data_IF_434551212084
#
_entry.id   IF_434551212084
#
_cell.length_a   1.000
_cell.length_b   1.000
_cell.length_c   1.000
_cell.angle_alpha   90.00
_cell.angle_beta   90.00
_cell.angle_gamma   90.00
#
_symmetry.space_group_name_H-M   'P 1'
#
loop_
_entity.id
_entity.type
_entity.pdbx_description
1 polymer ?
#
# COMPACT_ATOMS: atom_id res chain seq x y z
N UNK A 1 11.74 -42.02 -67.77
CA UNK A 1 12.51 -41.69 -66.62
C UNK A 1 12.36 -40.86 -65.76
N UNK A 2 10.91 -40.37 -65.44
CA UNK A 2 10.46 -38.97 -65.23
C UNK A 2 9.99 -39.07 -63.81
N UNK A 3 10.02 -40.30 -63.13
CA UNK A 3 9.55 -40.74 -61.59
C UNK A 3 10.32 -40.32 -60.62
N UNK A 4 11.72 -40.20 -60.77
CA UNK A 4 12.61 -40.17 -59.44
C UNK A 4 13.17 -38.48 -59.33
N UNK A 5 12.26 -37.79 -59.82
CA UNK A 5 12.37 -36.09 -59.43
C UNK A 5 11.45 -35.42 -58.61
N UNK A 6 10.32 -36.07 -58.82
CA UNK A 6 9.27 -35.95 -57.59
C UNK A 6 9.15 -35.95 -56.18
N UNK A 7 9.77 -37.56 -55.78
CA UNK A 7 10.09 -38.06 -54.62
C UNK A 7 10.94 -37.19 -53.85
N UNK A 8 12.17 -36.81 -54.19
CA UNK A 8 13.49 -35.95 -54.02
C UNK A 8 13.26 -34.81 -52.83
N UNK A 9 11.96 -34.30 -54.13
CA UNK A 9 11.85 -32.43 -53.42
C UNK A 9 10.74 -32.79 -52.38
N UNK A 10 9.95 -33.76 -52.02
CA UNK A 10 8.89 -33.56 -51.07
C UNK A 10 9.75 -34.38 -49.59
N UNK A 11 10.85 -35.02 -50.08
CA UNK A 11 11.49 -35.55 -48.78
C UNK A 11 13.02 -34.69 -48.04
N UNK A 12 12.90 -33.46 -48.68
CA UNK A 12 13.67 -32.36 -48.30
C UNK A 12 13.03 -31.39 -47.93
N UNK A 13 11.90 -31.13 -48.61
CA UNK A 13 11.28 -29.83 -47.84
C UNK A 13 10.54 -30.66 -46.63
N UNK A 14 10.15 -31.79 -46.08
CA UNK A 14 9.54 -32.19 -44.77
C UNK A 14 10.99 -32.26 -43.69
N UNK A 15 11.72 -32.94 -44.13
CA UNK A 15 13.22 -32.51 -43.19
C UNK A 15 13.61 -31.17 -42.67
N UNK A 16 13.60 -30.60 -43.60
CA UNK A 16 13.63 -28.90 -43.75
C UNK A 16 12.67 -28.16 -42.46
N UNK A 17 11.12 -28.61 -43.35
CA UNK A 17 10.20 -27.96 -41.86
C UNK A 17 10.63 -28.57 -40.58
N UNK A 18 10.62 -30.09 -40.42
CA UNK A 18 10.88 -30.41 -38.86
C UNK A 18 12.24 -29.67 -38.58
N UNK A 19 13.37 -29.67 -38.99
CA UNK A 19 14.48 -29.03 -38.26
C UNK A 19 14.19 -27.42 -37.98
N UNK A 20 13.60 -26.85 -39.07
CA UNK A 20 12.96 -25.57 -38.62
C UNK A 20 11.61 -25.01 -37.53
N UNK A 21 11.60 -26.40 -37.37
CA UNK A 21 9.85 -26.54 -35.77
C UNK A 21 10.51 -26.58 -34.73
N UNK A 22 11.37 -27.65 -35.07
CA UNK A 22 12.40 -28.26 -33.19
C UNK A 22 13.54 -26.82 -33.20
N UNK A 23 13.95 -25.92 -33.98
CA UNK A 23 15.17 -25.20 -33.53
C UNK A 23 14.43 -23.75 -33.31
N UNK A 24 13.19 -23.30 -33.90
CA UNK A 24 12.08 -22.30 -33.31
C UNK A 24 11.55 -22.62 -31.77
N UNK A 25 11.40 -24.11 -31.37
CA UNK A 25 10.69 -24.11 -30.21
C UNK A 25 12.11 -24.44 -29.36
N UNK A 26 13.28 -24.46 -29.76
CA UNK A 26 14.30 -24.93 -28.36
C UNK A 26 14.83 -23.43 -28.08
N UNK A 27 14.93 -22.11 -29.36
CA UNK A 27 14.94 -21.06 -29.13
C UNK A 27 13.90 -20.30 -27.90
N UNK A 28 12.56 -21.00 -28.51
CA UNK A 28 11.16 -20.03 -27.49
C UNK A 28 11.10 -20.72 -25.94
N UNK A 29 11.71 -21.49 -25.90
CA UNK A 29 12.21 -22.43 -24.50
C UNK A 29 13.27 -21.60 -23.68
N UNK A 30 14.51 -21.01 -24.78
CA UNK A 30 15.44 -20.35 -23.96
C UNK A 30 15.08 -19.05 -23.75
N UNK A 31 13.82 -18.55 -24.45
CA UNK A 31 13.72 -17.02 -23.94
C UNK A 31 12.38 -16.69 -22.58
N UNK A 32 11.95 -18.30 -22.44
CA UNK A 32 11.09 -18.16 -21.42
C UNK A 32 11.48 -18.36 -20.06
N UNK A 33 12.69 -19.27 -20.30
CA UNK A 33 13.51 -19.26 -18.74
C UNK A 33 14.48 -17.63 -18.78
N UNK A 34 15.04 -17.42 -19.65
CA UNK A 34 15.79 -15.71 -19.54
C UNK A 34 14.15 -14.53 -18.89
N UNK A 35 13.14 -14.54 -19.04
CA UNK A 35 12.08 -13.63 -18.47
C UNK A 35 11.74 -13.79 -17.08
N UNK A 36 12.16 -15.08 -16.47
CA UNK A 36 12.12 -15.42 -15.07
C UNK A 36 13.00 -14.94 -14.02
N UNK A 37 13.94 -13.73 -14.40
CA UNK A 37 15.01 -13.14 -13.14
C UNK A 37 15.30 -12.11 -13.19
N UNK A 38 14.79 -11.23 -13.89
CA UNK A 38 14.45 -9.27 -13.55
C UNK A 38 13.67 -9.08 -12.79
N UNK A 39 12.38 -9.94 -11.92
CA UNK A 39 11.93 -9.08 -10.73
C UNK A 39 13.28 -9.56 -9.68
N UNK A 40 13.94 -7.94 -9.93
CA UNK A 40 14.50 -7.43 -8.77
C UNK A 40 13.79 -7.93 -7.81
N UNK A 41 14.48 -9.25 -6.90
CA UNK A 41 14.09 -9.19 -5.38
C UNK A 41 15.13 -7.88 -5.17
N UNK A 42 14.60 -6.54 -4.44
CA UNK A 42 15.00 -5.49 -3.73
C UNK A 42 15.08 -6.48 -2.32
N UNK A 43 16.20 -6.81 -1.88
CA UNK A 43 16.02 -7.77 -1.29
C UNK A 43 15.30 -7.49 0.56
N UNK A 44 14.62 -7.96 0.79
CA UNK A 44 13.49 -7.92 1.63
C UNK A 44 14.47 -6.78 2.88
N UNK A 45 13.77 -5.83 2.97
CA UNK A 45 14.94 -4.70 3.16
C UNK A 45 14.96 -4.43 4.57
N UNK A 46 15.96 -5.21 5.13
CA UNK A 46 15.95 -5.45 6.46
C UNK A 46 14.92 -5.97 7.66
N UNK A 47 14.21 -6.26 6.82
CA UNK A 47 13.01 -6.44 7.44
C UNK A 47 12.93 -7.78 7.64
N UNK A 48 12.20 -8.20 8.93
CA UNK A 48 12.34 -9.68 9.02
C UNK A 48 10.85 -10.13 8.60
N UNK A 49 10.45 -11.23 8.24
CA UNK A 49 9.08 -12.29 7.64
C UNK A 49 8.00 -11.73 8.71
N UNK A 50 8.50 -12.06 9.54
CA UNK A 50 7.04 -12.04 11.14
C UNK A 50 6.78 -10.31 10.97
N UNK A 51 7.59 -10.07 11.33
CA UNK A 51 7.12 -8.74 11.16
C UNK A 51 6.49 -8.10 10.45
N UNK A 52 7.03 -8.48 8.83
CA UNK A 52 5.97 -8.17 7.63
C UNK A 52 4.65 -8.23 7.86
N UNK A 53 4.55 -10.06 7.79
CA UNK A 53 3.42 -10.87 7.45
C UNK A 53 2.25 -10.35 9.02
N UNK A 54 2.93 -9.69 10.24
CA UNK A 54 1.71 -9.06 11.40
C UNK A 54 1.35 -7.72 10.92
N UNK A 55 2.13 -7.35 9.95
CA UNK A 55 1.61 -5.54 9.53
C UNK A 55 0.90 -5.90 8.89
N UNK A 56 0.71 -7.04 7.74
CA UNK A 56 -0.70 -7.20 6.85
C UNK A 56 -1.68 -7.48 7.37
N UNK A 57 -2.44 -6.69 8.58
CA UNK A 57 -3.35 -7.45 9.01
C UNK A 57 -4.79 -7.31 8.38
N UNK A 58 -4.76 -6.84 6.80
CA UNK A 58 -5.76 -6.67 6.06
C UNK A 58 -5.47 -7.38 4.69
N UNK A 59 -4.71 -8.04 4.70
CA UNK A 59 -4.77 -9.60 3.85
C UNK A 59 -5.55 -10.04 3.22
N UNK A 60 -6.69 -10.75 3.93
CA UNK A 60 -7.74 -11.73 3.93
C UNK A 60 -9.08 -11.00 3.62
N UNK A 61 -9.08 -9.12 3.66
CA UNK A 61 -10.12 -8.76 3.66
C UNK A 61 -10.70 -8.50 2.66
N UNK A 62 -12.20 -9.11 2.49
CA UNK A 62 -12.42 -9.43 0.64
C UNK A 62 -13.03 -7.92 0.43
N UNK A 63 -13.75 -6.90 1.39
CA UNK A 63 -14.37 -6.01 1.62
C UNK A 63 -13.43 -4.48 0.99
N UNK A 64 -12.46 -4.75 0.99
CA UNK A 64 -10.82 -3.91 1.15
C UNK A 64 -10.56 -3.93 -0.49
N UNK A 65 -10.36 -2.85 -1.13
CA UNK A 65 -9.01 -2.81 -2.20
C UNK A 65 -8.09 -3.08 -2.03
N UNK A 66 -7.63 -3.12 -2.64
CA UNK A 66 -5.85 -3.58 -2.55
C UNK A 66 -5.25 -2.69 -2.24
N UNK A 67 -5.32 -0.97 -2.77
CA UNK A 67 -4.86 0.31 -2.16
C UNK A 67 -4.74 0.63 -0.93
N UNK A 68 -6.36 0.03 -0.61
CA UNK A 68 -6.86 0.64 0.67
C UNK A 68 -5.74 -0.24 1.63
N UNK A 69 -5.58 -1.40 1.17
CA UNK A 69 -4.88 -2.42 2.36
C UNK A 69 -3.35 -2.46 2.43
N UNK A 70 -3.16 -1.75 1.46
CA UNK A 70 -1.86 -1.27 1.14
C UNK A 70 -1.32 0.22 1.93
N UNK A 71 -2.58 0.88 2.32
CA UNK A 71 -2.43 1.95 2.85
C UNK A 71 -1.94 1.33 4.52
N UNK A 72 -2.81 0.76 4.92
CA UNK A 72 -3.24 -0.26 6.35
C UNK A 72 -1.57 -0.99 6.55
N UNK A 73 -0.98 -1.17 5.91
CA UNK A 73 0.05 -2.08 5.45
C UNK A 73 1.37 -0.89 6.09
N UNK A 74 1.62 -0.48 4.82
CA UNK A 74 2.57 0.80 5.38
C UNK A 74 2.67 1.83 6.54
N UNK A 75 0.78 1.65 6.94
CA UNK A 75 1.15 2.34 8.46
C UNK A 75 1.32 1.43 9.47
N UNK A 76 0.71 0.15 9.61
CA UNK A 76 1.51 -1.10 10.31
C UNK A 76 2.90 -1.01 10.61
N UNK A 77 4.01 -0.79 9.16
CA UNK A 77 5.50 -0.96 8.92
C UNK A 77 5.57 0.12 9.49
N UNK A 78 5.18 1.50 9.76
CA UNK A 78 6.01 2.52 10.41
C UNK A 78 5.64 2.36 11.48
N UNK A 79 4.02 0.90 12.38
CA UNK A 79 4.24 0.95 13.91
C UNK A 79 4.87 0.53 14.38
N UNK A 80 5.35 -0.53 13.55
CA UNK A 80 5.69 -1.75 13.90
C UNK A 80 7.20 -1.59 14.17
N UNK A 81 8.10 -0.81 13.34
CA UNK A 81 9.51 -0.22 13.50
C UNK A 81 9.65 1.01 12.97
N UNK A 82 9.60 1.87 13.47
CA UNK A 82 9.60 3.12 13.14
C UNK A 82 10.88 3.61 12.30
N UNK A 83 11.96 3.19 13.10
CA UNK A 83 13.57 3.29 12.15
C UNK A 83 14.01 2.83 10.98
N UNK A 84 13.41 1.39 10.98
CA UNK A 84 13.56 0.80 10.00
C UNK A 84 12.67 1.21 8.71
N UNK A 85 11.33 1.61 8.96
CA UNK A 85 10.13 2.27 8.16
C UNK A 85 11.00 3.75 7.26
N UNK A 86 11.69 4.41 7.91
CA UNK A 86 12.43 5.58 8.09
C UNK A 86 13.86 5.40 7.24
N UNK A 87 14.45 4.27 7.16
CA UNK A 87 15.90 4.03 6.68
C UNK A 87 15.50 3.08 5.73
N UNK A 88 14.16 2.52 5.16
CA UNK A 88 13.65 1.76 4.20
C UNK A 88 12.71 2.69 2.90
N UNK A 89 11.80 3.19 3.65
CA UNK A 89 10.04 3.64 2.94
C UNK A 89 10.72 5.25 3.29
N UNK A 90 10.51 5.57 4.19
CA UNK A 90 11.25 7.42 4.16
C UNK A 90 12.28 7.75 2.88
N UNK A 91 13.23 7.40 3.31
CA UNK A 91 14.52 7.70 2.73
C UNK A 91 14.38 7.23 0.78
N UNK A 92 14.06 6.36 0.79
CA UNK A 92 13.84 6.01 -0.37
C UNK A 92 13.07 6.87 -1.28
N UNK A 93 11.52 7.34 -0.63
CA UNK A 93 10.52 8.03 -1.11
C UNK A 93 11.34 9.57 -1.62
N UNK A 94 11.95 10.05 -0.65
CA UNK A 94 12.67 11.47 -0.49
C UNK A 94 13.56 11.65 -1.39
N UNK A 95 14.65 10.31 -1.36
CA UNK A 95 15.66 10.44 -2.78
C UNK A 95 14.96 9.94 -4.40
N UNK A 96 13.65 9.47 -4.43
CA UNK A 96 13.24 9.27 -5.44
C UNK A 96 12.08 10.67 -5.95
N UNK A 97 11.74 11.30 -5.22
CA UNK A 97 10.54 12.50 -5.37
C UNK A 97 11.76 14.15 -5.41
N UNK A 98 12.90 13.70 -5.24
CA UNK A 98 13.68 14.48 -5.14
C UNK A 98 13.11 16.13 -4.13
N UNK A 99 12.76 15.04 -2.82
CA UNK A 99 11.91 16.51 -2.31
C UNK A 99 13.38 16.75 -1.15
N UNK A 100 13.37 18.15 -1.10
CA UNK A 100 14.79 18.75 0.17
C UNK A 100 14.15 18.18 1.12
N UNK A 101 14.95 18.02 2.46
CA UNK A 101 14.77 18.20 3.62
C UNK A 101 14.37 19.18 4.30
N UNK A 102 13.25 18.85 5.22
CA UNK A 102 12.30 20.47 5.42
C UNK A 102 12.45 20.02 7.13
N UNK A 103 11.99 20.77 8.10
CA UNK A 103 11.92 20.73 9.47
C UNK A 103 10.57 19.44 9.60
N UNK A 104 9.75 19.84 8.19
CA UNK A 104 8.74 18.55 8.75
C UNK A 104 9.39 17.23 8.95
N UNK A 105 10.45 16.93 7.27
CA UNK A 105 10.58 15.62 7.59
C UNK A 105 11.66 15.39 8.59
N UNK A 106 12.52 16.35 9.04
CA UNK A 106 13.71 15.68 9.74
C UNK A 106 12.95 15.65 11.11
N UNK A 107 11.69 16.45 11.75
CA UNK A 107 11.26 16.19 13.07
C UNK A 107 10.65 14.78 12.60
N UNK A 108 9.81 14.05 11.68
CA UNK A 108 9.36 12.81 11.07
C UNK A 108 10.86 11.78 11.44
N UNK A 109 11.29 11.88 11.16
CA UNK A 109 12.87 10.66 11.16
C UNK A 109 13.54 10.83 12.72
N UNK A 110 13.10 11.80 12.87
CA UNK A 110 13.00 11.96 14.71
C UNK A 110 12.34 11.33 15.40
N UNK A 111 11.13 11.82 15.27
CA UNK A 111 9.49 10.82 15.74
C UNK A 111 9.74 9.35 15.87
N UNK A 112 9.98 9.05 14.46
CA UNK A 112 10.13 7.49 13.75
C UNK A 112 11.29 6.98 14.65
N UNK A 113 12.14 7.75 15.34
CA UNK A 113 13.89 6.73 15.98
C UNK A 113 12.50 6.06 17.00
N UNK A 114 12.18 6.16 17.85
CA UNK A 114 11.41 6.26 18.86
C UNK A 114 9.88 5.19 19.14
N UNK A 115 10.54 4.76 17.59
CA UNK A 115 8.58 3.84 17.31
C UNK A 115 8.84 2.62 17.00
N UNK A 116 8.79 1.87 18.56
CA UNK A 116 8.84 0.44 18.05
C UNK A 116 7.61 -0.73 18.69
N UNK A 117 6.98 -1.11 17.91
CA UNK A 117 6.04 -2.37 18.66
C UNK A 117 4.47 -1.54 18.91
N UNK A 118 4.56 -0.52 18.50
CA UNK A 118 3.26 -0.12 18.41
C UNK A 118 1.85 -1.23 17.96
N UNK A 119 0.68 -0.90 18.78
CA UNK A 119 -0.60 -2.05 18.21
C UNK A 119 -0.79 -2.07 17.09
N UNK A 120 -0.64 -3.06 16.05
CA UNK A 120 -1.21 -3.15 15.14
C UNK A 120 -2.99 -2.95 14.72
N UNK A 121 -2.62 -2.15 13.82
CA UNK A 121 -4.05 -1.34 13.16
C UNK A 121 -4.87 -2.48 12.40
N UNK A 122 -5.77 -3.04 13.05
CA UNK A 122 -7.03 -4.04 12.71
C UNK A 122 -8.22 -3.51 11.61
N UNK A 123 -8.33 -4.07 10.76
CA UNK A 123 -9.35 -3.06 9.63
C UNK A 123 -11.07 -3.75 10.25
N UNK A 124 -11.49 -2.33 10.48
CA UNK A 124 -12.99 -2.73 11.43
C UNK A 124 -14.38 -2.31 10.29
N UNK A 125 -15.22 -2.98 10.18
CA UNK A 125 -16.11 -2.83 9.19
C UNK A 125 -17.04 -1.30 9.32
N UNK A 126 -17.34 -0.88 10.68
CA UNK A 126 -17.80 -0.10 10.78
C UNK A 126 -17.29 1.19 10.61
N UNK A 127 -15.58 0.93 11.15
CA UNK A 127 -14.70 2.71 10.89
C UNK A 127 -14.36 2.41 8.98
N UNK A 128 -14.78 1.01 8.28
CA UNK A 128 -14.39 1.23 7.08
C UNK A 128 -15.63 1.78 6.41
N UNK A 129 -17.10 1.57 6.34
CA UNK A 129 -18.13 1.98 6.48
C UNK A 129 -18.33 3.75 6.66
N UNK A 130 -17.57 4.02 7.63
CA UNK A 130 -18.08 5.64 8.40
C UNK A 130 -16.43 6.29 7.04
N UNK A 131 -15.47 5.67 6.66
CA UNK A 131 -14.36 5.99 6.10
C UNK A 131 -15.10 6.50 4.45
N UNK A 132 -15.61 5.52 3.82
CA UNK A 132 -16.25 5.33 2.62
C UNK A 132 -16.88 6.23 2.46
N UNK A 133 -18.21 6.26 3.56
CA UNK A 133 -19.13 7.13 3.53
C UNK A 133 -18.54 8.85 3.20
N UNK A 134 -17.87 9.08 3.69
CA UNK A 134 -16.88 10.41 4.16
C UNK A 134 -16.23 10.37 2.48
N UNK A 135 -15.66 9.64 2.45
CA UNK A 135 -14.92 9.69 1.07
C UNK A 135 -15.83 9.59 0.00
N UNK A 136 -16.71 8.87 -0.27
CA UNK A 136 -17.49 9.22 -1.55
C UNK A 136 -18.89 10.66 -1.63
N UNK A 137 -19.12 11.08 0.04
CA UNK A 137 -19.05 12.40 -0.18
C UNK A 137 -18.94 13.69 -0.51
N UNK A 138 -17.29 13.56 0.12
CA UNK A 138 -15.92 14.41 -0.11
C UNK A 138 -15.80 14.51 -1.18
N UNK A 139 -15.78 13.63 -2.24
CA UNK A 139 -15.49 13.14 -3.58
C UNK A 139 -16.34 13.74 -4.19
N UNK A 140 -17.07 13.48 -4.12
CA UNK A 140 -18.51 13.61 -5.45
C UNK A 140 -18.82 15.54 -4.98
N UNK A 141 -18.67 16.08 -3.86
CA UNK A 141 -19.03 17.52 -3.45
C UNK A 141 -17.70 18.56 -3.73
N UNK A 142 -16.85 17.79 -3.50
CA UNK A 142 -15.44 18.51 -4.26
C UNK A 142 -14.89 19.12 -2.16
N UNK A 143 -15.46 18.89 -1.45
CA UNK A 143 -15.06 18.87 -0.14
C UNK A 143 -13.56 18.33 0.49
N UNK A 144 -13.42 19.34 1.26
CA UNK A 144 -11.87 18.49 2.43
C UNK A 144 -12.19 19.05 3.67
N UNK A 145 -11.32 17.91 4.68
CA UNK A 145 -11.97 18.27 6.16
C UNK A 145 -12.60 17.29 6.56
N UNK A 146 -13.02 17.33 7.61
CA UNK A 146 -13.97 16.55 8.73
C UNK A 146 -15.11 16.85 9.00
N UNK A 147 -15.97 16.87 7.64
CA UNK A 147 -17.41 17.31 7.61
C UNK A 147 -18.40 16.21 8.81
N UNK A 148 -18.72 16.57 9.83
CA UNK A 148 -19.42 16.03 10.61
C UNK A 148 -18.96 14.64 11.22
N UNK A 149 -17.70 15.06 11.82
CA UNK A 149 -16.94 14.12 12.24
C UNK A 149 -17.42 13.03 13.57
N UNK A 150 -17.67 14.19 14.63
CA UNK A 150 -18.13 13.50 15.59
C UNK A 150 -19.83 13.07 15.75
N UNK A 151 -20.35 13.43 14.31
CA UNK A 151 -22.01 12.46 14.57
C UNK A 151 -21.80 11.47 13.58
N UNK A 152 -20.45 11.34 12.95
CA UNK A 152 -20.14 10.08 12.31
C UNK A 152 -20.00 9.39 13.38
N UNK A 153 -18.78 9.36 14.11
CA UNK A 153 -18.36 8.49 15.26
C UNK A 153 -19.63 8.33 16.37
N UNK A 154 -20.36 9.34 16.47
CA UNK A 154 -21.32 9.19 17.74
C UNK A 154 -21.73 7.61 17.85
N UNK A 155 -22.68 6.84 17.01
CA UNK A 155 -22.53 5.51 16.74
C UNK A 155 -21.71 4.24 17.18
N UNK A 156 -20.61 4.89 16.91
CA UNK A 156 -19.40 4.21 16.89
C UNK A 156 -18.50 4.67 18.68
N UNK A 157 -19.55 5.15 19.27
CA UNK A 157 -18.12 5.91 20.76
C UNK A 157 -18.78 5.08 21.83
N UNK A 158 -19.33 3.97 22.04
CA UNK A 158 -19.43 3.16 22.59
C UNK A 158 -18.30 1.59 22.35
N UNK A 159 -17.86 1.44 21.52
CA UNK A 159 -17.31 0.25 20.98
C UNK A 159 -15.51 0.94 20.76
N UNK A 160 -15.62 2.49 20.97
CA UNK A 160 -13.93 2.76 20.84
C UNK A 160 -13.83 4.02 21.93
N UNK A 161 -12.67 3.74 22.44
CA UNK A 161 -12.62 4.79 23.41
C UNK A 161 -11.84 6.02 23.74
N UNK A 162 -11.15 5.97 22.42
CA UNK A 162 -10.17 6.80 21.69
C UNK A 162 -10.89 6.92 20.09
N UNK A 163 -10.46 7.52 19.29
CA UNK A 163 -11.21 7.83 17.63
C UNK A 163 -10.18 8.84 17.08
N UNK A 164 -9.77 8.70 15.77
CA UNK A 164 -9.09 9.86 14.41
C UNK A 164 -9.75 10.09 13.64
N UNK A 165 -9.26 10.94 13.00
CA UNK A 165 -9.64 10.47 11.49
C UNK A 165 -8.45 11.68 10.56
N UNK A 166 -8.12 10.90 9.27
CA UNK A 166 -7.11 11.33 8.55
C UNK A 166 -7.74 11.51 7.60
N UNK A 167 -7.62 12.64 6.61
CA UNK A 167 -8.23 13.09 5.06
C UNK A 167 -7.10 13.22 4.44
N UNK A 168 -6.54 12.50 3.57
CA UNK A 168 -5.70 13.11 2.13
C UNK A 168 -6.40 13.10 0.87
N UNK A 169 -5.67 14.49 0.47
CA UNK A 169 -5.93 14.52 -1.22
C UNK A 169 -4.61 14.80 -2.14
N UNK A 170 -4.94 14.03 -3.09
CA UNK A 170 -4.52 13.87 -4.01
C UNK A 170 -3.71 12.48 -4.90
N UNK A 171 -2.62 11.74 -5.20
CA UNK A 171 -2.41 10.62 -5.84
C UNK A 171 -3.43 9.41 -5.34
N UNK A 172 -3.36 8.36 -5.45
CA UNK A 172 -3.97 7.38 -5.12
C UNK A 172 -2.88 6.32 -4.89
N UNK A 173 -1.43 6.50 -4.98
CA UNK A 173 -0.12 5.56 -4.31
C UNK A 173 -0.15 5.41 -3.33
N UNK A 174 -0.65 4.55 -2.60
CA UNK A 174 -0.40 3.84 -0.65
C UNK A 174 0.56 4.35 -0.25
N UNK A 175 1.85 4.21 -0.43
CA UNK A 175 3.02 4.27 0.02
C UNK A 175 3.17 5.99 -0.12
N UNK A 176 3.04 6.28 -0.75
CA UNK A 176 2.94 8.17 -1.13
C UNK A 176 2.17 8.96 -0.21
N UNK A 177 0.64 8.18 -0.24
CA UNK A 177 -0.33 8.59 0.94
C UNK A 177 -0.20 8.72 2.56
N UNK A 178 0.97 7.51 2.49
CA UNK A 178 1.25 7.14 3.93
C UNK A 178 2.11 8.38 4.85
N UNK A 179 3.13 8.03 3.62
CA UNK A 179 4.27 9.02 3.94
C UNK A 179 3.96 10.52 3.51
N UNK A 180 3.64 11.03 2.83
CA UNK A 180 2.66 12.39 2.82
C UNK A 180 2.13 13.03 4.29
N UNK A 181 0.85 11.81 4.79
CA UNK A 181 0.74 12.26 6.21
C UNK A 181 1.35 11.86 7.42
N UNK A 182 2.67 11.34 6.90
CA UNK A 182 3.51 11.14 8.49
C UNK A 182 4.20 12.37 8.35
N UNK A 183 5.04 13.01 6.98
CA UNK A 183 5.56 13.88 6.93
C UNK A 183 4.76 15.53 7.27
N UNK A 184 3.14 14.95 7.27
CA UNK A 184 2.19 16.56 7.48
C UNK A 184 2.84 17.85 7.31
N UNK A 185 3.42 17.87 5.81
CA UNK A 185 4.18 19.40 5.16
C UNK A 185 3.08 20.48 5.57
N UNK A 186 3.52 21.29 6.25
CA UNK A 186 2.69 22.62 6.32
C UNK A 186 1.73 22.44 7.44
N UNK A 187 0.93 21.43 7.70
CA UNK A 187 0.28 21.42 9.58
C UNK A 187 0.96 21.65 10.41
N UNK A 188 1.26 22.39 11.03
CA UNK A 188 1.50 22.43 12.77
C UNK A 188 1.48 22.41 13.90
N UNK A 189 0.17 21.36 13.85
CA UNK A 189 -0.10 20.48 14.71
C UNK A 189 0.31 19.35 14.67
N UNK A 190 0.94 18.40 13.68
CA UNK A 190 1.26 17.25 13.21
C UNK A 190 0.18 16.35 13.10
N UNK A 191 -0.84 16.89 13.28
CA UNK A 191 -2.07 16.04 13.83
C UNK A 191 -2.18 14.41 12.63
N UNK A 192 -2.07 15.02 11.60
CA UNK A 192 -2.25 13.46 10.93
C UNK A 192 -1.17 12.41 11.34
N UNK A 193 0.15 12.86 11.09
CA UNK A 193 1.26 11.76 11.58
C UNK A 193 0.70 11.34 13.35
N UNK A 194 0.18 12.12 14.26
CA UNK A 194 0.13 11.67 15.86
C UNK A 194 -1.46 10.57 15.94
N UNK A 195 -1.99 10.99 14.62
CA UNK A 195 -2.84 10.23 14.67
C UNK A 195 -2.64 8.25 13.76
N UNK A 196 -1.83 8.72 13.11
CA UNK A 196 -1.34 7.71 12.68
C UNK A 196 -0.02 6.80 13.46
N UNK A 197 0.37 7.04 14.48
CA UNK A 197 1.36 7.04 15.15
C UNK A 197 0.81 6.94 17.05
N UNK A 198 -0.46 6.94 16.61
CA UNK A 198 -1.03 6.90 18.64
C UNK A 198 -1.30 5.55 19.10
N UNK A 199 -0.42 5.19 20.34
CA UNK A 199 -0.52 4.07 20.88
C UNK A 199 -1.85 3.51 21.14
N UNK A 200 -2.86 4.58 21.22
CA UNK A 200 -4.42 4.25 21.82
C UNK A 200 -4.94 3.44 20.43
N UNK A 201 -4.87 3.72 19.53
CA UNK A 201 -5.42 3.06 18.04
C UNK A 201 -5.05 1.56 17.74
N UNK A 202 -5.71 0.71 17.57
CA UNK A 202 -6.03 -0.51 17.36
C UNK A 202 -6.25 -1.18 15.80
N UNK A 203 -7.43 0.04 15.64
CA UNK A 203 -8.45 -0.10 14.57
C UNK A 203 -8.33 0.91 13.79
N UNK A 204 -8.73 0.24 12.44
CA UNK A 204 -8.85 1.34 11.71
C UNK A 204 -9.83 0.87 10.29
N UNK A 205 -10.58 2.34 9.70
CA UNK A 205 -10.95 1.65 8.18
C UNK A 205 -10.45 3.11 7.16
N UNK A 206 -10.42 1.80 6.22
CA UNK A 206 -9.49 3.28 5.06
C UNK A 206 -10.78 3.01 3.66
N UNK A 207 -10.49 4.63 3.77
CA UNK A 207 -11.48 4.07 1.94
C UNK A 207 -10.70 5.37 0.94
N UNK A 208 -10.56 4.99 -0.03
CA UNK A 208 -9.84 5.77 -1.51
C UNK A 208 -10.88 5.83 -2.43
N UNK A 209 -11.49 7.24 -2.47
CA UNK A 209 -12.41 7.13 -3.86
C UNK A 209 -12.03 8.60 -4.81
N UNK A 210 -12.42 8.81 -5.54
CA UNK A 210 -11.92 9.83 -6.36
C UNK A 210 -12.67 10.95 -5.93
N UNK A 211 -11.79 12.04 -6.01
CA UNK A 211 -12.43 13.45 -5.28
C UNK A 211 -11.94 14.47 -6.99
N UNK A 212 -13.36 15.31 -6.88
CA UNK A 212 -13.90 16.47 -8.22
C UNK A 212 -12.92 17.44 -8.32
N UNK A 213 -11.85 17.51 -7.32
CA UNK A 213 -10.77 18.56 -7.64
C UNK A 213 -9.33 18.41 -7.09
N UNK A 214 -9.26 16.85 -6.76
CA UNK A 214 -7.89 16.62 -6.19
C UNK A 214 -7.51 15.13 -6.60
N UNK A 215 -8.19 14.78 -7.74
CA UNK A 215 -7.97 13.19 -8.48
C UNK A 215 -8.66 12.13 -7.06
N UNK A 216 -8.09 12.33 -5.88
CA UNK A 216 -8.19 11.26 -5.15
C UNK A 216 -8.65 11.57 -3.82
N UNK A 217 -9.18 10.99 -3.15
CA UNK A 217 -9.24 11.25 -1.26
C UNK A 217 -8.67 9.92 -0.57
N UNK A 218 -7.95 10.05 0.41
CA UNK A 218 -8.39 8.95 0.88
C UNK A 218 -8.26 9.40 2.76
N UNK A 219 -9.63 8.42 3.16
CA UNK A 219 -9.71 9.08 4.55
C UNK A 219 -9.62 7.50 5.58
N UNK A 220 -8.37 7.72 6.45
CA UNK A 220 -8.75 6.86 7.41
C UNK A 220 -9.24 7.50 8.94
N UNK A 221 -10.18 6.40 9.32
CA UNK A 221 -10.56 6.27 10.64
C UNK A 221 -10.39 5.41 11.34
N UNK A 222 -9.45 6.41 12.77
CA UNK A 222 -8.82 5.09 13.78
C UNK A 222 -9.95 5.05 14.67
N UNK A 223 -9.40 3.29 15.81
CA UNK A 223 -10.43 3.66 16.98
C UNK A 223 -9.49 2.86 17.99
N UNK A 224 -9.37 2.65 19.21
CA UNK A 224 -8.83 2.27 20.70
C UNK A 224 -9.98 1.43 20.40
N UNK A 225 -9.89 -0.27 20.88
CA UNK A 225 -10.77 -0.84 20.96
C UNK A 225 -10.47 -1.55 21.95
N UNK A 226 -10.99 -1.65 23.15
CA UNK A 226 -10.44 -3.15 24.13
C UNK A 226 -10.63 -4.35 23.56
N UNK A 227 -9.66 -5.12 23.31
CA UNK A 227 -9.32 -6.34 23.28
C UNK A 227 -8.78 -7.10 24.45
N UNK A 228 -9.48 -8.33 24.61
CA UNK A 228 -9.38 -9.09 25.62
C UNK A 228 -8.25 -9.99 25.65
N UNK A 229 -7.30 -10.28 25.98
CA UNK A 229 -6.25 -11.44 25.42
C UNK A 229 -4.65 -10.76 24.69
N UNK A 230 -4.86 -9.60 24.35
CA UNK A 230 -3.64 -8.44 23.98
C UNK A 230 -2.52 -7.63 25.34
N UNK A 231 -2.58 -8.44 26.56
CA UNK A 231 -1.73 -7.83 27.46
C UNK A 231 -0.31 -8.30 27.33
#
# INVERSE_FOLDING_TARGET
>A
MIINMIVFNRLFAITFTRYFITHIKMQSILFIFLFVSLFSVSAQSGWDSITVHRANTANENRNLKDDEKQVIFYTNLARANGKLFSETYLKRFMDSTGIKPTPFTESLEVDLRSIENLPMLIPEPDLYNIARQHAIESGKTGRKGHQGFKRRFNNLASTYNAYGENCYYGQDNPLDIVIKLLIDEGITDLGHRFNMLDPRYNSIGVSIMPHKTHGYNCVMEFGGKIRHGQN
#
